data_IF_271766566735
#
_entry.id   IF_271766566735
#
_cell.length_a   1.000
_cell.length_b   1.000
_cell.length_c   1.000
_cell.angle_alpha   90.00
_cell.angle_beta   90.00
_cell.angle_gamma   90.00
#
_symmetry.space_group_name_H-M   'P 1'
#
loop_
_entity.id
_entity.type
_entity.pdbx_description
1 polymer ?
#
# COMPACT_ATOMS: atom_id res chain seq x y z
N UNK A 1 18.55 -24.01 -14.31
CA UNK A 1 20.17 -22.99 -14.39
C UNK A 1 20.90 -23.01 -13.80
N UNK A 2 22.00 -23.49 -14.26
CA UNK A 2 22.89 -23.75 -14.02
C UNK A 2 23.37 -23.28 -12.72
N UNK A 3 23.61 -23.81 -11.71
CA UNK A 3 24.56 -23.28 -10.16
C UNK A 3 26.27 -22.98 -10.14
N UNK A 4 26.53 -23.92 -11.23
CA UNK A 4 28.30 -23.41 -11.44
C UNK A 4 28.30 -22.92 -12.36
N UNK A 5 27.14 -21.96 -12.99
CA UNK A 5 27.89 -20.17 -13.60
C UNK A 5 27.79 -19.51 -13.17
N UNK A 6 27.24 -19.18 -12.01
CA UNK A 6 26.86 -18.04 -11.17
C UNK A 6 27.92 -17.89 -10.58
N UNK A 7 28.08 -18.79 -9.17
CA UNK A 7 29.32 -19.02 -8.65
C UNK A 7 30.85 -18.72 -9.60
N UNK A 8 30.97 -19.04 -10.74
CA UNK A 8 31.98 -18.93 -11.60
C UNK A 8 32.11 -17.36 -12.34
N UNK A 9 31.28 -16.89 -12.94
CA UNK A 9 30.85 -15.49 -13.46
C UNK A 9 31.47 -14.50 -11.51
N UNK A 10 30.85 -14.90 -10.25
CA UNK A 10 31.65 -13.95 -9.48
C UNK A 10 33.10 -14.25 -9.27
N UNK A 11 33.21 -15.39 -9.27
CA UNK A 11 35.00 -15.41 -9.21
C UNK A 11 35.87 -14.89 -10.33
N UNK A 12 34.97 -14.86 -11.72
CA UNK A 12 36.15 -14.22 -12.71
C UNK A 12 35.95 -12.86 -12.45
N UNK A 13 34.72 -11.99 -12.23
CA UNK A 13 34.41 -10.63 -12.17
C UNK A 13 35.28 -10.27 -10.62
N UNK A 14 35.80 -11.02 -9.71
CA UNK A 14 36.51 -10.98 -8.34
C UNK A 14 37.86 -10.57 -8.92
N UNK A 15 38.14 -11.77 -9.81
CA UNK A 15 39.85 -12.02 -10.67
C UNK A 15 39.91 -10.79 -11.24
N UNK A 16 39.19 -10.24 -12.34
CA UNK A 16 38.97 -9.03 -12.75
C UNK A 16 39.08 -7.72 -12.12
N UNK A 17 38.66 -7.75 -11.00
CA UNK A 17 38.51 -6.48 -10.14
C UNK A 17 40.09 -6.41 -9.24
N UNK A 18 40.48 -7.66 -8.82
CA UNK A 18 42.08 -7.16 -8.46
C UNK A 18 43.13 -7.12 -9.59
N UNK A 19 42.83 -7.92 -10.89
CA UNK A 19 44.00 -7.10 -12.26
C UNK A 19 43.58 -5.85 -12.32
N UNK A 20 42.56 -5.62 -12.30
CA UNK A 20 42.18 -4.29 -12.89
C UNK A 20 42.88 -3.05 -11.58
N UNK A 21 42.87 -3.14 -10.29
CA UNK A 21 43.53 -2.61 -9.25
C UNK A 21 45.02 -2.73 -9.45
N UNK A 22 45.59 -3.77 -9.08
CA UNK A 22 47.10 -3.72 -9.77
C UNK A 22 47.25 -2.71 -11.16
N UNK A 23 46.39 -2.94 -11.95
CA UNK A 23 46.88 -2.53 -12.86
C UNK A 23 47.10 -1.09 -13.14
N UNK A 24 46.17 -0.62 -12.46
CA UNK A 24 45.84 0.65 -12.13
C UNK A 24 47.37 1.44 -10.77
N UNK A 25 47.34 0.71 -10.23
CA UNK A 25 48.96 0.68 -8.92
C UNK A 25 50.00 0.97 -9.70
N UNK A 26 50.03 0.04 -10.77
CA UNK A 26 51.20 -0.16 -11.44
C UNK A 26 51.17 1.10 -12.26
N UNK A 27 50.05 1.15 -12.86
CA UNK A 27 49.96 2.70 -14.26
C UNK A 27 50.56 3.70 -13.28
N UNK A 28 49.59 4.11 -12.21
CA UNK A 28 50.25 5.25 -11.12
C UNK A 28 51.53 5.01 -10.61
N UNK A 29 52.55 4.52 -10.51
CA UNK A 29 53.81 4.23 -10.12
C UNK A 29 54.71 4.45 -11.38
N UNK A 30 54.25 3.85 -12.36
CA UNK A 30 55.30 4.24 -13.65
C UNK A 30 55.37 5.97 -14.01
N UNK A 31 53.82 6.65 -13.77
CA UNK A 31 53.71 7.94 -14.48
C UNK A 31 54.63 8.67 -12.95
N UNK A 32 54.51 8.23 -12.26
CA UNK A 32 55.17 8.90 -10.75
C UNK A 32 56.51 9.19 -10.97
N UNK A 33 57.05 7.89 -11.44
CA UNK A 33 58.64 7.49 -11.78
C UNK A 33 58.93 8.25 -13.30
N UNK A 34 57.98 8.53 -13.73
CA UNK A 34 58.29 9.96 -15.51
C UNK A 34 57.88 10.96 -14.86
N UNK A 35 57.70 11.77 -14.04
CA UNK A 35 57.06 12.93 -13.05
C UNK A 35 56.14 13.66 -13.58
N UNK A 36 55.06 12.49 -13.98
CA UNK A 36 53.70 13.04 -14.52
C UNK A 36 52.85 12.87 -13.83
N UNK A 37 51.89 13.47 -13.11
CA UNK A 37 50.53 13.76 -11.97
C UNK A 37 50.03 12.63 -12.45
N UNK A 38 49.73 11.63 -11.48
CA UNK A 38 48.38 10.23 -11.71
C UNK A 38 47.26 10.97 -11.74
N UNK A 39 46.71 12.18 -12.14
CA UNK A 39 45.75 12.92 -12.34
C UNK A 39 45.36 12.74 -13.74
N UNK A 40 46.51 12.50 -14.42
CA UNK A 40 45.88 12.40 -15.62
C UNK A 40 45.22 11.56 -16.29
N UNK A 41 45.60 10.03 -15.47
CA UNK A 41 44.72 8.59 -15.41
C UNK A 41 43.19 9.00 -14.72
N UNK A 42 43.19 9.83 -13.79
CA UNK A 42 41.42 9.92 -13.47
C UNK A 42 41.05 11.70 -14.40
N UNK A 43 40.76 12.16 -15.42
CA UNK A 43 40.71 13.11 -15.94
C UNK A 43 38.82 13.98 -15.39
N UNK A 44 37.91 12.84 -14.76
CA UNK A 44 36.79 13.67 -14.15
C UNK A 44 36.89 12.61 -12.89
N UNK A 45 37.26 13.67 -11.98
CA UNK A 45 36.75 13.22 -10.60
C UNK A 45 35.02 13.54 -10.23
N UNK A 46 34.35 11.78 -10.27
CA UNK A 46 33.29 11.44 -10.09
C UNK A 46 33.02 11.84 -8.84
N UNK A 47 33.13 13.05 -8.23
CA UNK A 47 32.95 12.81 -6.89
C UNK A 47 31.22 12.61 -6.72
N UNK A 48 30.73 11.77 -6.20
CA UNK A 48 29.58 11.33 -5.88
C UNK A 48 29.32 12.17 -4.64
N UNK A 49 29.14 13.23 -4.90
CA UNK A 49 28.18 14.51 -3.80
C UNK A 49 26.97 13.63 -3.80
N UNK A 50 26.42 13.20 -2.48
CA UNK A 50 25.17 12.59 -2.20
C UNK A 50 24.59 14.60 -2.00
N UNK A 51 23.72 14.19 -2.99
CA UNK A 51 22.66 15.12 -2.82
C UNK A 51 21.66 14.93 -3.06
N UNK A 52 21.12 13.83 -1.85
CA UNK A 52 20.21 13.90 -0.99
C UNK A 52 19.74 14.67 -0.19
N UNK A 53 19.11 16.04 -0.43
CA UNK A 53 19.20 16.86 0.02
C UNK A 53 17.87 16.57 1.44
N UNK A 54 17.16 17.17 2.51
CA UNK A 54 16.02 17.00 3.42
C UNK A 54 15.24 17.11 2.86
N UNK A 55 14.88 17.43 1.27
CA UNK A 55 14.00 17.34 0.10
C UNK A 55 13.52 16.04 -0.11
N UNK A 56 14.63 14.98 -0.52
CA UNK A 56 14.38 13.73 -1.00
C UNK A 56 13.93 12.75 -0.03
N UNK A 57 14.12 13.07 0.86
CA UNK A 57 13.74 12.32 2.59
C UNK A 57 12.40 12.86 2.71
N UNK A 58 12.19 13.80 2.51
CA UNK A 58 10.72 14.41 2.45
C UNK A 58 9.77 14.05 1.44
N UNK A 59 10.21 13.93 0.62
CA UNK A 59 9.27 13.30 -1.17
C UNK A 59 8.90 11.55 -0.34
N UNK A 60 10.03 10.70 -0.51
CA UNK A 60 9.67 9.12 -0.22
C UNK A 60 8.80 8.95 1.30
N UNK A 61 8.93 9.88 2.19
CA UNK A 61 7.82 10.53 2.99
C UNK A 61 6.60 10.56 3.07
N UNK A 62 6.52 11.62 2.15
CA UNK A 62 5.30 12.06 1.33
C UNK A 62 4.78 10.62 0.52
N UNK A 63 5.29 9.94 -0.04
CA UNK A 63 4.94 9.11 -1.13
C UNK A 63 4.42 7.42 -0.11
N UNK A 64 4.66 7.65 0.99
CA UNK A 64 4.49 6.08 2.06
C UNK A 64 3.35 6.88 2.80
N UNK A 65 2.84 7.69 2.29
CA UNK A 65 1.07 8.19 2.93
C UNK A 65 0.32 7.16 2.86
N UNK A 66 -0.18 7.23 1.17
CA UNK A 66 -1.04 6.61 1.07
C UNK A 66 -1.13 4.81 1.38
N UNK A 67 -0.04 4.46 1.50
CA UNK A 67 0.15 3.17 1.80
C UNK A 67 -0.67 3.08 3.33
N UNK A 68 0.24 4.15 4.55
CA UNK A 68 -0.15 4.17 5.78
C UNK A 68 -2.02 4.32 5.89
N UNK A 69 -2.29 5.54 5.06
CA UNK A 69 -4.12 5.44 4.41
C UNK A 69 -4.38 4.03 4.55
N UNK A 70 -4.27 3.45 3.39
CA UNK A 70 -4.92 2.07 3.12
C UNK A 70 -4.61 1.24 4.11
N UNK A 71 -3.71 1.07 4.88
CA UNK A 71 -3.64 -0.03 6.23
C UNK A 71 -4.30 0.08 7.40
N UNK A 72 -4.36 1.55 7.22
CA UNK A 72 -5.34 2.34 8.48
C UNK A 72 -7.42 1.64 8.37
N UNK A 73 -7.43 1.82 6.49
CA UNK A 73 -8.73 1.71 5.99
C UNK A 73 -9.30 0.23 6.76
N UNK A 74 -8.29 -0.55 5.82
CA UNK A 74 -8.32 -1.84 6.35
C UNK A 74 -8.22 -2.43 7.46
N UNK A 75 -7.15 -1.51 8.84
CA UNK A 75 -7.66 -1.95 10.07
C UNK A 75 -8.37 -1.30 10.60
N UNK A 76 -9.26 -0.44 10.88
CA UNK A 76 -10.53 0.09 10.95
C UNK A 76 -11.84 -0.67 11.22
N UNK A 77 -12.13 -1.22 10.14
CA UNK A 77 -13.43 -2.38 10.07
C UNK A 77 -13.12 -3.32 10.55
N UNK A 78 -12.04 -4.00 10.77
CA UNK A 78 -11.80 -5.41 10.78
C UNK A 78 -12.50 -6.24 12.02
N UNK A 79 -12.10 -5.69 12.96
CA UNK A 79 -12.65 -6.33 14.62
C UNK A 79 -14.07 -6.53 14.33
N UNK A 80 -14.90 -5.40 14.05
CA UNK A 80 -16.38 -5.61 13.47
C UNK A 80 -16.82 -6.96 12.85
N UNK A 81 -16.33 -7.06 11.54
CA UNK A 81 -16.56 -8.01 10.69
C UNK A 81 -15.87 -9.36 11.05
N UNK A 82 -14.93 -9.36 11.60
CA UNK A 82 -14.71 -10.53 12.35
C UNK A 82 -15.54 -11.20 13.60
N UNK A 83 -16.08 -9.94 14.34
CA UNK A 83 -16.84 -10.14 15.61
C UNK A 83 -18.55 -10.70 14.91
N UNK A 84 -18.49 -9.82 13.77
CA UNK A 84 -20.02 -10.23 13.12
C UNK A 84 -20.10 -11.70 12.27
N UNK A 85 -18.56 -12.10 11.80
CA UNK A 85 -18.60 -13.15 10.71
C UNK A 85 -18.23 -14.34 11.43
N UNK A 86 -16.97 -14.53 12.01
CA UNK A 86 -16.18 -15.51 12.42
C UNK A 86 -16.84 -15.76 13.67
N UNK A 87 -17.17 -14.56 14.48
CA UNK A 87 -17.39 -14.52 15.86
C UNK A 87 -18.69 -15.08 16.08
N UNK A 88 -19.32 -14.37 15.59
CA UNK A 88 -21.22 -15.36 15.41
C UNK A 88 -21.27 -16.68 15.16
N UNK A 89 -20.47 -17.31 14.21
CA UNK A 89 -20.20 -18.89 14.09
C UNK A 89 -19.41 -19.48 15.11
N UNK A 90 -18.29 -18.89 15.92
CA UNK A 90 -17.81 -19.63 17.02
C UNK A 90 -18.77 -19.70 18.33
N UNK A 91 -19.62 -18.52 18.62
CA UNK A 91 -20.97 -18.75 19.80
C UNK A 91 -21.99 -19.38 19.27
N UNK A 92 -22.01 -19.94 17.97
CA UNK A 92 -23.15 -20.56 17.88
C UNK A 92 -24.61 -19.66 17.03
N UNK A 93 -24.27 -19.00 17.40
CA UNK A 93 -25.40 -17.32 17.54
C UNK A 93 -25.44 -17.51 15.80
N UNK A 94 -25.06 -18.04 14.86
CA UNK A 94 -25.30 -17.99 13.25
C UNK A 94 -26.81 -18.93 12.72
N UNK A 95 -27.06 -20.14 13.70
CA UNK A 95 -28.01 -21.16 13.81
C UNK A 95 -29.25 -20.66 13.97
N UNK A 96 -29.65 -19.56 15.60
CA UNK A 96 -31.03 -19.16 15.24
C UNK A 96 -31.19 -17.79 14.00
N UNK A 97 -30.20 -16.84 13.91
CA UNK A 97 -30.12 -16.14 12.71
C UNK A 97 -31.14 -16.67 11.48
N UNK A 98 -30.84 -17.74 11.05
CA UNK A 98 -31.23 -18.55 10.00
C UNK A 98 -32.14 -18.24 10.13
N UNK A 99 -33.33 -19.21 11.12
CA UNK A 99 -34.35 -19.13 10.96
C UNK A 99 -35.22 -17.83 11.11
N UNK A 100 -34.60 -16.77 11.57
CA UNK A 100 -35.58 -15.54 10.74
C UNK A 100 -35.87 -15.78 9.03
N UNK A 101 -37.01 -15.19 9.20
CA UNK A 101 -37.33 -15.07 6.87
C UNK A 101 -36.96 -13.82 6.24
N UNK A 102 -35.69 -14.12 6.81
CA UNK A 102 -34.92 -12.64 6.16
C UNK A 102 -34.09 -13.39 5.04
N UNK A 103 -33.89 -12.66 3.69
CA UNK A 103 -33.23 -13.39 2.94
C UNK A 103 -31.03 -12.67 3.41
N UNK A 104 -31.17 -13.55 2.80
CA UNK A 104 -29.43 -13.86 3.08
C UNK A 104 -28.42 -12.39 2.76
N UNK A 105 -28.58 -11.87 1.49
CA UNK A 105 -28.51 -10.27 1.24
C UNK A 105 -28.60 -9.41 2.59
N UNK A 106 -29.56 -9.16 3.47
CA UNK A 106 -29.78 -8.58 4.57
C UNK A 106 -28.65 -8.36 5.34
N UNK A 107 -28.36 -10.05 5.65
CA UNK A 107 -27.43 -9.98 6.74
C UNK A 107 -26.24 -9.40 6.28
N UNK A 108 -26.25 -9.95 5.15
CA UNK A 108 -24.72 -9.22 4.32
C UNK A 108 -24.13 -7.77 4.20
N UNK A 109 -25.86 -7.12 3.73
CA UNK A 109 -25.53 -5.83 4.21
C UNK A 109 -25.63 -5.14 5.23
N UNK A 110 -26.10 -5.55 6.24
CA UNK A 110 -26.46 -5.53 7.95
C UNK A 110 -24.88 -5.49 8.06
N UNK A 111 -24.33 -6.23 7.70
CA UNK A 111 -22.99 -6.72 8.88
C UNK A 111 -21.69 -5.57 7.69
N UNK A 112 -22.44 -5.24 7.02
CA UNK A 112 -21.45 -4.04 5.73
C UNK A 112 -21.73 -3.05 6.77
N UNK A 113 -22.94 -2.49 6.66
CA UNK A 113 -23.59 -1.27 7.38
C UNK A 113 -22.79 -1.27 8.83
N UNK A 114 -22.92 -2.45 9.77
CA UNK A 114 -22.34 -2.17 10.64
C UNK A 114 -20.48 -1.90 10.96
N UNK A 115 -20.10 -2.67 9.90
CA UNK A 115 -18.59 -2.21 9.92
C UNK A 115 -18.08 -0.90 9.27
N UNK A 116 -19.00 -0.34 8.05
CA UNK A 116 -18.89 0.89 7.71
C UNK A 116 -18.23 1.88 8.61
N UNK A 117 -19.52 2.49 9.76
CA UNK A 117 -19.11 3.74 10.46
C UNK A 117 -17.24 3.56 11.43
N UNK A 118 -16.64 2.54 11.40
CA UNK A 118 -15.85 2.01 12.45
C UNK A 118 -14.43 2.21 10.85
N UNK A 119 -14.80 1.84 10.38
CA UNK A 119 -13.70 2.50 8.50
C UNK A 119 -13.58 3.35 8.73
N UNK A 120 -14.65 4.21 8.44
CA UNK A 120 -14.90 5.97 8.39
C UNK A 120 -14.44 6.46 9.25
N UNK A 121 -15.21 5.83 10.46
CA UNK A 121 -14.13 6.70 11.78
C UNK A 121 -12.64 6.59 11.52
N UNK A 122 -12.10 5.69 11.62
CA UNK A 122 -10.59 5.31 11.28
C UNK A 122 -10.27 5.76 9.93
N UNK A 123 -10.83 6.18 8.79
CA UNK A 123 -10.06 7.08 8.13
C UNK A 123 -10.11 8.67 8.33
N UNK A 124 -11.26 9.21 8.88
CA UNK A 124 -11.17 10.54 9.45
C UNK A 124 -10.10 10.68 10.53
N UNK A 125 -10.06 9.54 11.74
CA UNK A 125 -8.73 10.09 12.97
C UNK A 125 -7.56 9.71 11.49
N UNK A 126 -7.83 9.34 10.64
CA UNK A 126 -6.29 9.26 10.27
C UNK A 126 -5.83 10.52 9.45
N UNK A 127 -6.90 11.04 8.49
CA UNK A 127 -6.13 12.01 7.89
C UNK A 127 -6.30 13.22 8.59
N UNK A 128 -7.08 13.29 10.27
CA UNK A 128 -6.94 14.47 11.05
C UNK A 128 -5.53 14.28 11.45
N UNK A 129 -5.11 13.64 12.44
CA UNK A 129 -4.11 13.04 12.56
C UNK A 129 -2.60 13.48 11.55
N UNK A 130 -2.92 13.26 10.53
CA UNK A 130 -2.26 13.78 9.40
C UNK A 130 -2.15 15.26 8.93
N UNK A 131 -3.35 15.44 9.14
CA UNK A 131 -3.51 17.46 8.85
C UNK A 131 -3.02 18.00 10.12
N UNK A 132 -3.44 17.46 11.28
CA UNK A 132 -2.54 18.22 12.10
C UNK A 132 -1.11 17.68 12.41
N UNK A 133 -0.58 17.00 12.27
CA UNK A 133 0.62 16.33 11.95
C UNK A 133 1.50 17.42 10.61
N UNK A 134 1.49 17.61 9.95
CA UNK A 134 1.39 18.75 8.62
C UNK A 134 1.48 20.09 8.81
N UNK A 135 0.46 20.60 9.86
CA UNK A 135 0.12 21.86 10.47
C UNK A 135 0.66 22.30 11.64
N UNK A 136 1.26 21.21 12.79
CA UNK A 136 1.69 21.95 13.68
C UNK A 136 2.56 21.57 14.30
N UNK A 137 3.44 20.35 13.59
CA UNK A 137 4.57 19.99 13.81
C UNK A 137 5.56 20.63 12.44
N UNK A 138 6.98 21.59 13.49
CA UNK A 138 7.38 22.00 13.24
C UNK A 138 8.37 21.08 11.67
N UNK A 139 8.21 20.51 11.11
CA UNK A 139 8.55 19.24 9.90
C UNK A 139 9.59 20.36 9.09
N UNK A 140 9.23 21.34 9.01
CA UNK A 140 10.25 22.38 8.69
C UNK A 140 11.96 22.53 8.90
N UNK A 141 12.04 22.18 10.23
CA UNK A 141 13.30 21.79 11.14
C UNK A 141 14.10 20.63 10.62
N UNK A 142 13.35 19.35 9.84
CA UNK A 142 13.97 18.25 10.12
C UNK A 142 13.42 17.94 8.51
N UNK A 143 13.09 18.95 7.90
CA UNK A 143 12.59 18.15 6.35
C UNK A 143 12.99 18.99 5.39
N UNK A 144 13.85 20.40 5.81
CA UNK A 144 14.43 21.66 5.18
C UNK A 144 13.03 22.46 4.14
N UNK A 145 11.46 21.75 4.17
CA UNK A 145 10.97 22.24 3.04
C UNK A 145 9.78 22.70 4.01
N UNK A 146 8.86 23.57 3.98
CA UNK A 146 7.85 23.63 4.11
C UNK A 146 6.46 23.18 3.29
N UNK A 147 5.97 21.60 4.41
CA UNK A 147 5.13 21.21 4.18
C UNK A 147 3.97 21.48 4.95
N UNK A 148 2.78 22.37 4.24
CA UNK A 148 1.46 22.52 4.91
C UNK A 148 0.02 21.93 3.95
N UNK A 149 -0.59 20.92 4.39
CA UNK A 149 -1.66 20.50 3.92
C UNK A 149 -2.78 21.17 3.67
N UNK A 150 -3.33 22.09 2.71
CA UNK A 150 -4.32 22.23 3.07
C UNK A 150 -6.05 21.46 3.04
N UNK A 151 -6.95 21.84 4.41
CA UNK A 151 -8.18 21.48 4.58
C UNK A 151 -9.08 21.03 3.65
N UNK A 152 -8.79 21.29 2.07
CA UNK A 152 -9.20 21.28 0.89
C UNK A 152 -8.62 20.07 0.22
N UNK A 153 -7.71 19.91 -0.08
CA UNK A 153 -6.57 18.53 -0.35
C UNK A 153 -7.16 17.11 0.92
N UNK A 154 -7.19 17.40 2.11
CA UNK A 154 -7.78 16.63 3.27
C UNK A 154 -9.23 16.15 2.44
N UNK A 155 -10.07 16.95 2.44
CA UNK A 155 -11.26 17.04 2.03
C UNK A 155 -11.51 15.78 0.43
N UNK A 156 -10.47 16.32 -0.45
CA UNK A 156 -10.92 15.38 -1.26
C UNK A 156 -9.91 14.04 -1.04
N UNK A 157 -9.26 13.90 -0.17
CA UNK A 157 -8.92 12.45 0.22
C UNK A 157 -9.76 11.57 0.55
N UNK A 158 -10.34 12.30 1.26
CA UNK A 158 -11.47 11.68 2.27
C UNK A 158 -12.65 11.11 1.33
N UNK A 159 -13.28 11.53 0.22
CA UNK A 159 -13.78 11.71 -0.68
C UNK A 159 -13.92 9.95 -1.68
N UNK A 160 -11.89 10.29 -2.31
CA UNK A 160 -11.32 9.75 -2.79
C UNK A 160 -10.87 8.14 -2.07
N UNK A 161 -11.08 8.17 -0.83
CA UNK A 161 -10.85 6.91 -0.38
C UNK A 161 -12.46 6.10 0.47
N UNK A 162 -13.34 6.87 0.30
CA UNK A 162 -14.68 6.43 0.36
C UNK A 162 -15.04 4.90 -0.14
N UNK A 163 -14.62 4.67 -1.81
CA UNK A 163 -14.65 3.34 -2.52
C UNK A 163 -13.62 2.39 -1.88
N UNK A 164 -12.38 2.74 -1.42
CA UNK A 164 -11.60 1.64 -0.75
C UNK A 164 -12.22 1.24 0.68
N UNK A 165 -12.70 2.13 1.25
CA UNK A 165 -13.36 1.70 2.21
C UNK A 165 -14.20 0.43 2.27
N UNK A 166 -15.43 0.79 1.23
CA UNK A 166 -16.31 0.46 1.39
C UNK A 166 -15.60 -1.75 0.50
N UNK A 167 -14.89 -0.99 -0.65
CA UNK A 167 -13.76 -2.21 -1.14
C UNK A 167 -12.78 -3.64 -0.04
N UNK A 168 -12.54 -2.69 0.97
CA UNK A 168 -11.83 -3.08 2.12
C UNK A 168 -12.69 -3.99 3.08
N UNK A 169 -13.92 -3.49 3.55
CA UNK A 169 -14.55 -4.13 3.94
C UNK A 169 -15.29 -5.42 3.69
N UNK A 170 -16.09 -5.27 2.40
CA UNK A 170 -16.51 -6.27 1.22
C UNK A 170 -15.79 -7.44 1.44
N UNK A 171 -13.85 -7.10 0.86
CA UNK A 171 -12.63 -8.44 0.91
C UNK A 171 -12.74 -8.64 2.53
N UNK A 172 -12.81 -8.37 3.38
CA UNK A 172 -12.76 -8.29 4.98
C UNK A 172 -13.69 -9.62 5.19
N UNK A 173 -15.10 -9.18 4.35
CA UNK A 173 -16.01 -10.32 4.47
C UNK A 173 -16.39 -11.20 4.18
N UNK A 174 -15.78 -11.18 2.87
CA UNK A 174 -15.76 -12.61 2.14
C UNK A 174 -14.46 -13.40 3.18
N UNK A 175 -13.36 -12.64 3.45
CA UNK A 175 -11.95 -13.56 3.86
C UNK A 175 -12.61 -13.83 4.81
N UNK A 176 -13.09 -13.73 6.23
CA UNK A 176 -14.06 -14.08 7.54
C UNK A 176 -15.02 -15.31 6.71
N UNK A 177 -15.83 -14.85 5.57
CA UNK A 177 -16.75 -16.05 5.58
C UNK A 177 -16.27 -17.37 5.14
N UNK A 178 -15.15 -17.82 5.08
CA UNK A 178 -14.11 -18.94 4.89
C UNK A 178 -13.58 -19.38 6.37
N UNK A 179 -13.71 -18.65 7.66
CA UNK A 179 -13.14 -18.79 8.65
C UNK A 179 -14.08 -19.41 9.57
N UNK A 180 -13.35 -20.27 10.14
CA UNK A 180 -14.08 -20.57 11.41
C UNK A 180 -14.28 -20.08 12.50
N UNK A 181 -13.37 -19.40 13.00
CA UNK A 181 -12.81 -19.11 14.37
C UNK A 181 -12.68 -17.92 14.69
N UNK A 182 -12.77 -16.93 15.33
CA UNK A 182 -12.33 -15.46 15.91
C UNK A 182 -11.07 -15.38 15.52
N UNK A 183 -10.49 -16.28 16.31
CA UNK A 183 -8.64 -16.15 16.26
C UNK A 183 -8.15 -16.51 14.44
N UNK A 184 -9.14 -17.57 14.01
CA UNK A 184 -8.40 -17.66 12.73
C UNK A 184 -8.71 -16.59 11.62
N UNK A 185 -10.09 -16.29 11.65
CA UNK A 185 -10.58 -14.72 11.38
C UNK A 185 -9.24 -13.71 11.25
N UNK A 186 -9.03 -13.42 12.83
CA UNK A 186 -8.07 -12.28 12.93
C UNK A 186 -6.44 -12.52 12.12
N UNK A 187 -5.74 -14.13 12.23
CA UNK A 187 -4.73 -14.61 11.47
C UNK A 187 -5.38 -13.68 10.15
N UNK A 188 -6.22 -14.61 9.63
CA UNK A 188 -5.99 -14.23 7.98
C UNK A 188 -6.29 -12.79 7.52
N UNK A 189 -7.36 -12.29 8.15
CA UNK A 189 -7.11 -10.60 8.40
C UNK A 189 -6.16 -9.33 8.13
N UNK A 190 -5.48 -9.81 9.08
CA UNK A 190 -4.36 -9.14 9.48
C UNK A 190 -3.13 -9.20 8.24
N UNK A 191 -3.24 -10.37 7.54
CA UNK A 191 -2.36 -10.20 6.48
C UNK A 191 -3.30 -9.34 5.09
N UNK A 192 -4.12 -9.20 5.35
CA UNK A 192 -5.22 -8.29 3.82
C UNK A 192 -4.92 -6.83 3.85
N UNK A 193 -4.65 -6.12 4.66
CA UNK A 193 -4.01 -4.98 4.71
C UNK A 193 -2.67 -4.77 3.79
N UNK A 194 -1.79 -5.67 4.47
CA UNK A 194 -0.14 -5.48 3.72
C UNK A 194 -0.46 -6.18 2.46
N UNK A 195 -1.23 -7.90 1.83
CA UNK A 195 -1.62 -7.85 0.13
C UNK A 195 -1.93 -6.79 -0.13
N UNK A 196 -2.68 -5.93 0.33
CA UNK A 196 -3.34 -4.53 -0.62
C UNK A 196 -2.67 -3.30 -0.41
N UNK A 197 -1.76 -2.88 0.67
CA UNK A 197 -1.23 -2.02 0.97
C UNK A 197 0.34 -2.39 0.06
N UNK A 198 1.15 -3.62 -0.39
CA UNK A 198 2.16 -3.71 -0.98
C UNK A 198 2.14 -2.96 -2.43
N UNK A 199 1.38 -3.39 -3.14
CA UNK A 199 1.44 -2.84 -4.57
C UNK A 199 1.31 -1.11 -4.16
N UNK A 200 1.04 -0.44 -2.86
CA UNK A 200 0.55 1.12 -2.99
C UNK A 200 2.18 1.89 -2.46
N UNK A 201 3.05 0.64 -1.83
CA UNK A 201 4.36 1.08 -1.02
C UNK A 201 5.00 0.99 -2.54
N UNK A 202 5.32 0.50 -3.53
CA UNK A 202 5.97 0.63 -4.66
C UNK A 202 6.43 2.11 -4.98
N UNK A 203 4.89 2.91 -4.62
CA UNK A 203 4.92 4.24 -5.05
C UNK A 203 6.06 5.64 -4.43
N UNK A 204 6.57 4.87 -3.22
CA UNK A 204 7.36 4.93 -2.40
C UNK A 204 8.92 5.47 -3.29
N UNK A 205 8.72 4.35 -4.02
CA UNK A 205 10.45 4.02 -4.79
C UNK A 205 10.21 4.45 -6.04
N UNK A 206 9.16 4.38 -6.87
CA UNK A 206 8.67 3.85 -8.44
C UNK A 206 7.82 5.37 -8.95
N UNK A 207 8.32 5.94 -9.53
CA UNK A 207 7.32 7.38 -9.95
C UNK A 207 6.78 6.96 -11.18
N UNK A 208 5.23 6.39 -10.68
CA UNK A 208 4.50 5.63 -11.97
C UNK A 208 3.60 6.64 -12.82
N UNK A 209 3.85 6.93 -13.69
CA UNK A 209 2.63 8.19 -14.68
C UNK A 209 1.36 7.65 -14.72
N UNK A 210 0.53 8.49 -14.53
CA UNK A 210 -1.10 8.33 -14.37
C UNK A 210 -1.67 7.86 -15.89
N UNK A 211 -1.93 6.67 -16.06
CA UNK A 211 -2.81 6.44 -17.44
C UNK A 211 -4.17 6.14 -17.06
N UNK A 212 -5.03 5.75 -17.95
CA UNK A 212 -6.31 5.39 -18.16
C UNK A 212 -5.91 3.98 -17.83
N UNK A 213 -5.52 3.02 -18.07
CA UNK A 213 -5.22 1.66 -17.47
C UNK A 213 -4.90 1.63 -16.29
N UNK A 214 -3.77 2.53 -15.89
CA UNK A 214 -3.45 2.15 -14.11
C UNK A 214 -4.48 2.81 -13.40
N UNK A 215 -5.48 3.38 -13.66
CA UNK A 215 -6.67 3.86 -13.43
C UNK A 215 -7.63 2.52 -13.13
N UNK A 216 -7.66 2.01 -13.48
CA UNK A 216 -9.07 0.60 -13.67
C UNK A 216 -7.90 -0.19 -12.22
N UNK A 217 -7.25 -0.32 -11.99
CA UNK A 217 -6.54 -1.26 -10.85
C UNK A 217 -6.68 -0.36 -9.63
N UNK A 218 -8.06 -1.34 -8.84
CA UNK A 218 -8.39 -0.56 -7.48
C UNK A 218 -7.76 -0.70 -6.19
N UNK A 219 -7.75 0.29 -5.58
CA UNK A 219 -6.97 0.57 -4.48
C UNK A 219 -5.42 1.68 -4.93
N UNK A 220 -4.72 0.81 -5.73
CA UNK A 220 -3.61 1.19 -6.01
C UNK A 220 -3.96 2.78 -6.92
N UNK A 221 -4.61 2.83 -7.49
CA UNK A 221 -4.85 3.79 -8.97
C UNK A 221 -5.62 5.14 -7.86
N UNK A 222 -6.13 5.09 -6.75
CA UNK A 222 -6.41 5.67 -6.15
C UNK A 222 -5.18 6.37 -4.75
N UNK A 223 -4.81 5.78 -4.62
CA UNK A 223 -3.35 5.74 -4.08
C UNK A 223 -2.58 6.62 -4.73
N UNK A 224 -2.18 6.37 -6.07
CA UNK A 224 -1.68 7.23 -6.70
C UNK A 224 -2.06 8.39 -6.92
N UNK A 225 -3.54 8.58 -7.05
CA UNK A 225 -3.99 10.51 -7.31
C UNK A 225 -3.77 10.49 -6.10
N UNK A 226 -3.87 9.81 -4.32
CA UNK A 226 -4.01 11.16 -3.46
C UNK A 226 -2.19 10.97 -3.03
N UNK A 227 -1.21 10.47 -3.61
CA UNK A 227 0.11 10.70 -4.03
C UNK A 227 0.30 12.06 -4.49
N UNK A 228 -0.51 12.24 -5.78
CA UNK A 228 -0.53 13.50 -6.63
C UNK A 228 -1.31 14.92 -6.09
N UNK A 229 -2.44 14.27 -5.19
CA UNK A 229 -2.45 15.33 -4.11
C UNK A 229 -1.46 15.91 -3.33
N UNK A 230 -0.96 15.22 -2.32
CA UNK A 230 -0.23 15.39 -1.77
C UNK A 230 1.14 16.25 -1.63
N UNK A 231 1.38 16.03 -3.06
CA UNK A 231 2.63 16.49 -3.84
C UNK A 231 2.00 17.82 -4.77
N UNK A 232 0.83 18.06 -4.80
CA UNK A 232 0.59 19.45 -5.42
C UNK A 232 -0.18 19.17 -6.77
N UNK A 233 -0.02 18.49 -7.65
CA UNK A 233 0.26 18.12 -8.74
C UNK A 233 -1.41 18.13 -9.39
N UNK A 234 -1.06 18.75 -10.58
CA UNK A 234 -2.46 18.49 -11.31
C UNK A 234 -2.92 16.85 -11.22
N UNK A 235 -3.89 16.86 -11.46
CA UNK A 235 -4.65 15.93 -11.61
C UNK A 235 -6.00 15.62 -12.35
N UNK A 236 -5.97 14.62 -13.30
CA UNK A 236 -6.95 14.57 -14.17
C UNK A 236 -8.15 13.91 -13.76
N UNK A 237 -9.78 14.34 -14.09
CA UNK A 237 -10.90 14.41 -13.54
C UNK A 237 -11.07 12.93 -14.00
N UNK A 238 -10.81 12.70 -15.51
CA UNK A 238 -11.12 11.48 -15.82
C UNK A 238 -10.28 10.43 -14.94
N UNK A 239 -8.94 10.02 -14.95
CA UNK A 239 -8.52 9.18 -13.68
C UNK A 239 -9.05 8.76 -12.37
N UNK A 240 -9.54 10.19 -11.47
CA UNK A 240 -10.36 10.33 -10.85
C UNK A 240 -11.50 9.14 -10.93
N UNK A 241 -12.75 9.63 -12.00
CA UNK A 241 -13.70 9.23 -11.72
C UNK A 241 -13.70 7.48 -12.02
N UNK A 242 -12.65 7.17 -13.27
CA UNK A 242 -12.71 5.80 -13.68
C UNK A 242 -11.92 4.98 -12.32
N UNK A 243 -11.06 5.50 -12.00
CA UNK A 243 -10.29 4.66 -11.10
C UNK A 243 -12.06 4.50 -9.45
N UNK A 244 -12.21 5.47 -9.34
CA UNK A 244 -13.81 5.31 -8.40
C UNK A 244 -14.52 4.14 -8.50
N UNK A 245 -14.98 4.34 -10.15
CA UNK A 245 -15.84 3.68 -10.99
C UNK A 245 -15.53 1.99 -10.94
N UNK A 246 -14.15 1.94 -11.13
CA UNK A 246 -13.31 0.52 -10.91
C UNK A 246 -13.10 0.15 -9.76
N UNK A 247 -13.04 0.69 -8.66
CA UNK A 247 -13.01 0.20 -7.25
C UNK A 247 -14.73 -0.10 -7.12
N UNK A 248 -16.00 0.41 -6.76
CA UNK A 248 -16.77 0.28 -6.57
C UNK A 248 -17.52 -0.95 -7.60
N UNK A 249 -16.99 -1.04 -8.88
CA UNK A 249 -17.34 -2.35 -9.65
C UNK A 249 -17.04 -3.51 -9.22
N UNK A 250 -15.68 -3.43 -8.47
CA UNK A 250 -14.66 -4.26 -7.76
C UNK A 250 -15.32 -4.38 -6.32
N UNK A 251 -15.91 -3.44 -5.64
CA UNK A 251 -16.16 -3.91 -4.45
C UNK A 251 -18.15 -4.24 -4.66
N UNK A 252 -18.63 -4.21 -5.72
CA UNK A 252 -20.10 -4.80 -6.13
C UNK A 252 -19.79 -6.07 -6.39
N UNK A 253 -18.70 -6.78 -7.05
CA UNK A 253 -18.26 -8.32 -7.31
C UNK A 253 -18.10 -8.85 -6.32
N UNK A 254 -17.52 -8.18 -5.40
CA UNK A 254 -17.40 -8.92 -4.12
C UNK A 254 -18.36 -9.05 -3.26
N UNK A 255 -19.09 -7.88 -3.19
CA UNK A 255 -20.33 -8.26 -2.52
C UNK A 255 -21.61 -9.21 -3.04
N UNK A 256 -21.21 -9.37 -4.22
CA UNK A 256 -21.94 -10.40 -4.96
C UNK A 256 -21.58 -11.94 -4.51
N UNK A 257 -19.99 -12.05 -4.27
CA UNK A 257 -19.40 -12.68 -3.81
C UNK A 257 -19.80 -13.68 -2.19
N UNK A 258 -19.69 -12.50 -1.64
CA UNK A 258 -20.37 -12.47 -0.17
C UNK A 258 -21.60 -13.07 -0.13
N UNK A 259 -22.58 -12.24 -0.61
CA UNK A 259 -23.79 -13.13 -0.53
C UNK A 259 -24.16 -14.66 -1.46
N UNK A 260 -23.75 -14.74 -2.46
CA UNK A 260 -23.30 -16.21 -2.82
C UNK A 260 -22.87 -17.05 -2.05
N UNK A 261 -21.75 -16.63 -1.31
CA UNK A 261 -21.32 -17.80 0.30
C UNK A 261 -21.90 -17.93 0.95
N UNK A 262 -22.91 -16.72 1.74
CA UNK A 262 -23.45 -16.95 2.83
C UNK A 262 -25.02 -17.61 2.24
N UNK A 263 -24.82 -17.74 0.72
CA UNK A 263 -26.56 -18.94 0.11
C UNK A 263 -26.00 -20.40 0.33
N UNK A 264 -24.47 -20.54 0.60
CA UNK A 264 -24.36 -21.71 0.74
C UNK A 264 -24.15 -22.39 1.93
N UNK A 265 -24.45 -23.35 2.35
CA UNK A 265 -24.94 -24.02 3.45
C UNK A 265 -23.73 -24.74 4.19
N UNK A 266 -23.30 -25.40 3.25
CA UNK A 266 -21.34 -26.04 3.52
C UNK A 266 -20.41 -25.07 4.24
N UNK A 267 -20.77 -23.83 3.93
CA UNK A 267 -19.68 -22.93 4.63
C UNK A 267 -20.58 -22.25 5.42
N UNK A 268 -21.88 -22.62 5.46
CA UNK A 268 -22.37 -21.82 7.50
C UNK A 268 -22.28 -23.16 8.11
N UNK A 269 -22.14 -24.35 8.01
CA UNK A 269 -22.15 -25.36 8.86
C UNK A 269 -21.14 -25.78 9.31
N UNK A 270 -19.88 -25.69 8.57
CA UNK A 270 -19.02 -26.22 8.64
C UNK A 270 -18.49 -27.62 8.18
N UNK A 271 -18.59 -28.23 7.11
CA UNK A 271 -18.70 -29.98 7.36
C UNK A 271 -18.11 -30.29 7.61
N UNK A 272 -18.70 -31.63 8.37
CA UNK A 272 -18.87 -32.71 9.17
C UNK A 272 -18.34 -33.83 8.74
#
# INVERSE_FOLDING_TARGET
>A
MDSSRQSTMIEVERAREIVNGYSQTLAILRLQARGISPSILEPLEVQRRDVSTPQSSAIIFLNMLPFVLVMTIFVGGMYVIIDTTAGERERGSFEPLLINPVPRREFVLGKLAASLPYSLASLVVALAVLWLGFNILPLEEYTGMQMTISADVIFRIFWLSLPIVLLASVLQMVVAAFTRSFKEAQTYLSFLPLVAGMPVMFLAFISVKPSVGVSLIPIFSQSLIVNQLLRGETISQVNVIVSAIATLVAAAAFIVVAIRLYEREKILFGGR
#
